data_IF_955495065686
#
_entry.id   IF_955495065686
#
_cell.length_a   1.000
_cell.length_b   1.000
_cell.length_c   1.000
_cell.angle_alpha   90.00
_cell.angle_beta   90.00
_cell.angle_gamma   90.00
#
_symmetry.space_group_name_H-M   'P 1'
#
loop_
_entity.id
_entity.type
_entity.pdbx_description
1 polymer ?
#
# COMPACT_ATOMS: atom_id res chain seq x y z
N UNK A 1 14.50 -0.57 63.13
CA UNK A 1 14.46 -0.21 61.64
C UNK A 1 13.83 0.71 61.14
N UNK A 2 14.23 1.55 60.59
CA UNK A 2 13.53 2.23 59.34
C UNK A 2 13.49 2.11 58.05
N UNK A 3 12.72 1.56 57.57
CA UNK A 3 12.53 1.26 56.50
C UNK A 3 12.32 2.55 55.66
N UNK A 4 13.77 2.27 54.61
CA UNK A 4 13.51 3.46 53.70
C UNK A 4 13.22 2.97 52.75
N UNK A 5 11.44 3.26 52.38
CA UNK A 5 11.37 3.20 51.20
C UNK A 5 12.29 3.98 50.00
N UNK A 6 12.38 2.99 48.86
CA UNK A 6 13.33 3.79 47.99
C UNK A 6 12.91 3.60 46.85
N UNK A 7 12.28 4.84 45.72
CA UNK A 7 10.86 5.07 45.25
C UNK A 7 11.48 4.67 43.87
N UNK A 8 11.08 3.55 43.26
CA UNK A 8 11.20 2.71 41.91
C UNK A 8 11.34 4.03 40.81
N UNK A 9 11.95 4.83 40.34
CA UNK A 9 11.67 5.64 39.31
C UNK A 9 11.05 4.61 38.41
N UNK A 10 10.25 4.86 38.06
CA UNK A 10 9.74 4.15 36.53
C UNK A 10 10.43 5.41 35.62
N UNK A 11 11.76 4.77 34.98
CA UNK A 11 12.24 5.83 33.81
C UNK A 11 11.72 5.78 32.97
N UNK A 12 10.80 6.98 32.67
CA UNK A 12 10.76 7.57 31.25
C UNK A 12 11.74 7.42 30.58
N UNK A 13 11.75 6.75 29.51
CA UNK A 13 12.40 6.91 28.22
C UNK A 13 12.29 8.75 27.46
N UNK A 14 12.47 9.39 27.36
CA UNK A 14 12.94 10.79 26.71
C UNK A 14 12.81 10.15 25.12
N UNK A 15 11.52 10.76 24.45
CA UNK A 15 11.91 10.55 22.47
C UNK A 15 12.93 9.90 21.97
N UNK A 16 13.56 10.90 22.48
CA UNK A 16 15.11 10.84 21.60
C UNK A 16 15.91 9.52 22.42
N UNK A 17 15.85 9.36 23.54
CA UNK A 17 16.09 8.17 24.10
C UNK A 17 15.44 6.81 23.29
N UNK A 18 14.56 6.66 23.24
CA UNK A 18 13.71 5.54 22.49
C UNK A 18 14.28 5.16 20.83
N UNK A 19 14.10 6.18 20.52
CA UNK A 19 14.36 6.39 19.02
C UNK A 19 15.80 6.18 18.87
N UNK A 20 17.27 6.28 19.81
CA UNK A 20 17.86 5.95 20.13
C UNK A 20 18.15 4.00 20.41
N UNK A 21 18.10 3.75 21.48
CA UNK A 21 17.26 2.31 21.71
C UNK A 21 16.99 1.32 20.53
N UNK A 22 15.72 2.41 19.87
CA UNK A 22 15.30 1.51 18.90
C UNK A 22 16.13 1.21 17.62
N UNK A 23 16.85 2.37 17.70
CA UNK A 23 17.85 2.23 16.27
C UNK A 23 18.96 1.00 16.77
N UNK A 24 19.49 1.02 17.58
CA UNK A 24 20.84 0.34 18.09
C UNK A 24 20.12 -1.29 18.38
N UNK A 25 18.92 -1.47 19.00
CA UNK A 25 18.54 -2.86 18.65
C UNK A 25 18.37 -3.55 17.09
N UNK A 26 17.83 -2.34 16.35
CA UNK A 26 17.61 -2.70 15.12
C UNK A 26 19.04 -3.40 14.26
N UNK A 27 19.91 -2.14 14.54
CA UNK A 27 21.15 -2.69 14.03
C UNK A 27 21.75 -3.50 14.48
N UNK A 28 21.36 -4.42 16.03
CA UNK A 28 22.05 -5.19 16.09
C UNK A 28 21.46 -6.34 15.76
N UNK A 29 20.40 -6.65 14.76
CA UNK A 29 20.02 -7.71 14.10
C UNK A 29 20.20 -7.29 12.64
N UNK A 30 20.52 -6.49 12.15
CA UNK A 30 20.37 -5.85 10.66
C UNK A 30 21.21 -6.39 10.13
N UNK A 31 22.79 -7.07 10.47
CA UNK A 31 23.46 -8.13 9.75
C UNK A 31 22.67 -9.16 9.13
N UNK A 32 22.37 -10.31 10.23
CA UNK A 32 21.57 -11.39 9.77
C UNK A 32 20.57 -11.43 9.14
N UNK A 33 19.43 -10.47 9.98
CA UNK A 33 18.40 -10.34 8.73
C UNK A 33 18.76 -9.98 7.23
N UNK A 34 19.69 -8.70 6.83
CA UNK A 34 19.98 -8.32 5.24
C UNK A 34 20.53 -9.60 4.84
N UNK A 35 21.04 -10.45 5.49
CA UNK A 35 21.83 -11.65 4.76
C UNK A 35 20.83 -12.91 4.56
N UNK A 36 19.72 -13.19 5.14
CA UNK A 36 19.22 -14.09 5.64
C UNK A 36 17.30 -13.90 5.39
N UNK A 37 16.75 -13.12 5.70
CA UNK A 37 15.75 -12.54 5.44
C UNK A 37 14.81 -11.74 4.91
N UNK A 38 16.61 -11.70 3.72
CA UNK A 38 15.89 -10.46 2.63
C UNK A 38 15.39 -11.48 1.11
N UNK A 39 14.11 -11.24 0.77
CA UNK A 39 13.77 -11.71 -0.48
C UNK A 39 13.62 -11.14 -1.74
N UNK A 40 14.46 -11.32 -2.49
CA UNK A 40 14.66 -10.59 -3.42
C UNK A 40 13.70 -10.61 -4.81
N UNK A 41 12.52 -9.64 -5.13
CA UNK A 41 11.59 -9.66 -5.78
C UNK A 41 11.62 -8.74 -6.75
N UNK A 42 12.26 -9.08 -8.39
CA UNK A 42 12.74 -8.19 -9.41
C UNK A 42 13.95 -7.25 -8.73
N UNK A 43 14.12 -6.27 -9.12
CA UNK A 43 14.90 -5.38 -8.42
C UNK A 43 14.74 -4.50 -6.85
N UNK A 44 13.76 -5.25 -6.69
CA UNK A 44 13.17 -4.68 -4.77
C UNK A 44 13.67 -5.57 -4.04
N UNK A 45 13.90 -5.56 -2.73
CA UNK A 45 14.42 -6.45 -1.59
C UNK A 45 13.08 -6.86 -0.45
N UNK A 46 12.66 -7.50 -0.09
CA UNK A 46 11.19 -7.53 0.79
C UNK A 46 11.58 -8.77 2.14
N UNK A 47 11.32 -8.12 3.19
CA UNK A 47 11.46 -8.64 4.75
C UNK A 47 11.01 -9.58 4.54
N UNK A 48 11.29 -10.52 4.81
CA UNK A 48 10.55 -12.12 5.42
C UNK A 48 9.76 -12.03 6.73
N UNK A 49 8.74 -12.57 6.69
CA UNK A 49 7.84 -12.24 7.92
C UNK A 49 8.53 -12.89 9.25
N UNK A 50 9.83 -14.13 8.80
CA UNK A 50 11.08 -14.32 9.91
C UNK A 50 11.70 -13.80 10.14
N UNK A 51 12.07 -13.01 9.15
CA UNK A 51 12.85 -11.40 9.50
C UNK A 51 12.05 -10.35 9.77
N UNK A 52 11.42 -10.18 9.67
CA UNK A 52 10.66 -9.75 10.73
C UNK A 52 10.09 -9.69 12.15
N UNK A 53 10.03 -11.18 12.49
CA UNK A 53 9.80 -11.38 13.96
C UNK A 53 11.18 -11.30 14.96
N UNK A 54 12.63 -11.21 13.73
CA UNK A 54 13.64 -11.39 14.51
C UNK A 54 13.96 -9.47 14.84
N UNK A 55 13.59 -8.91 13.95
CA UNK A 55 13.44 -7.56 14.34
C UNK A 55 12.84 -7.41 15.50
N UNK A 56 11.23 -7.86 15.62
CA UNK A 56 10.40 -7.61 16.37
C UNK A 56 10.86 -8.24 17.98
N UNK A 57 11.44 -9.17 17.76
CA UNK A 57 11.84 -10.18 19.27
C UNK A 57 13.01 -8.82 19.86
N UNK A 58 13.72 -8.20 18.58
CA UNK A 58 14.99 -7.24 19.35
C UNK A 58 14.60 -5.81 19.97
N UNK A 59 13.48 -5.97 19.91
CA UNK A 59 12.57 -4.48 20.00
C UNK A 59 11.76 -4.78 21.40
N UNK A 60 12.06 -6.41 21.94
CA UNK A 60 10.94 -6.50 22.55
C UNK A 60 9.80 -7.03 22.90
N UNK A 61 8.98 -7.56 20.82
CA UNK A 61 8.01 -7.67 20.78
C UNK A 61 8.10 -9.39 20.63
N UNK A 62 6.94 -10.08 21.22
CA UNK A 62 6.51 -11.63 20.43
C UNK A 62 5.01 -11.71 19.85
N UNK A 63 4.90 -12.30 19.34
CA UNK A 63 3.59 -12.90 18.61
C UNK A 63 2.89 -13.78 18.61
N UNK A 64 1.39 -14.09 19.04
CA UNK A 64 1.09 -14.84 18.76
C UNK A 64 -0.47 -15.01 17.49
N UNK A 65 -0.48 -16.46 17.10
CA UNK A 65 -1.54 -16.72 16.22
C UNK A 65 -3.36 -16.58 17.62
N UNK A 66 -3.91 -15.28 17.40
CA UNK A 66 -5.38 -15.67 18.13
C UNK A 66 -6.72 -16.82 17.57
N UNK A 67 -6.50 -16.31 16.25
CA UNK A 67 -7.34 -17.05 15.73
C UNK A 67 -6.82 -17.73 14.14
N UNK A 68 -7.48 -18.93 14.30
CA UNK A 68 -7.49 -19.58 12.55
C UNK A 68 -8.57 -20.03 11.99
N UNK A 69 -9.62 -19.85 11.19
CA UNK A 69 -10.63 -20.02 10.91
C UNK A 69 -10.81 -20.28 9.03
N UNK A 70 -11.63 -21.43 8.54
CA UNK A 70 -12.10 -21.28 7.19
C UNK A 70 -13.30 -20.23 7.30
N UNK A 71 -13.70 -19.59 6.07
CA UNK A 71 -14.50 -18.84 5.81
C UNK A 71 -14.87 -19.42 3.86
N UNK A 72 -16.20 -20.37 4.32
CA UNK A 72 -17.00 -20.96 3.15
C UNK A 72 -16.89 -20.39 1.99
N UNK A 73 -16.73 -20.32 0.57
CA UNK A 73 -17.22 -19.70 -0.33
C UNK A 73 -18.52 -19.36 -0.38
N UNK A 74 -18.85 -17.98 -1.15
CA UNK A 74 -20.36 -17.83 -1.31
C UNK A 74 -20.13 -17.18 -3.02
N UNK A 75 -21.06 -16.84 -3.59
CA UNK A 75 -21.50 -16.68 -4.70
C UNK A 75 -20.21 -15.66 -5.81
N UNK A 76 -19.76 -14.93 -4.54
CA UNK A 76 -19.30 -13.85 -5.43
C UNK A 76 -17.77 -13.57 -4.56
N UNK A 77 -17.36 -14.67 -4.05
CA UNK A 77 -15.86 -14.94 -3.04
C UNK A 77 -15.84 -16.44 -2.59
N UNK A 78 -14.64 -17.02 -3.39
CA UNK A 78 -13.95 -18.05 -2.88
C UNK A 78 -13.65 -18.33 -1.60
N UNK A 79 -14.00 -20.02 -0.98
CA UNK A 79 -13.23 -19.73 0.07
C UNK A 79 -11.81 -19.36 0.28
N UNK A 80 -11.79 -19.16 1.76
CA UNK A 80 -10.19 -18.99 1.89
C UNK A 80 -9.84 -19.03 3.90
N UNK A 81 -9.06 -19.31 3.86
CA UNK A 81 -8.68 -19.37 5.49
C UNK A 81 -8.07 -18.05 5.89
N UNK A 82 -8.23 -17.68 6.78
CA UNK A 82 -8.08 -16.19 7.78
C UNK A 82 -7.90 -16.53 9.09
N UNK A 83 -6.25 -16.25 9.44
CA UNK A 83 -5.79 -16.09 10.49
C UNK A 83 -5.78 -14.23 11.10
N UNK A 84 -5.80 -14.56 12.58
CA UNK A 84 -5.49 -13.09 13.01
C UNK A 84 -4.09 -13.22 14.33
N UNK A 85 -3.25 -12.58 14.00
CA UNK A 85 -1.94 -12.87 14.84
C UNK A 85 -2.43 -11.04 15.63
N UNK A 86 -1.52 -11.68 16.79
CA UNK A 86 -1.27 -10.25 17.56
C UNK A 86 0.25 -9.82 18.05
N UNK A 87 0.43 -8.77 18.29
CA UNK A 87 1.95 -8.45 19.25
C UNK A 87 1.81 -7.61 20.32
N UNK A 88 2.56 -8.53 20.89
CA UNK A 88 2.88 -8.42 22.08
C UNK A 88 4.05 -7.40 22.84
N UNK A 89 3.81 -6.29 23.56
CA UNK A 89 4.94 -5.51 24.34
C UNK A 89 4.82 -5.75 26.13
N UNK A 90 5.73 -6.92 26.41
CA UNK A 90 5.36 -6.68 28.14
C UNK A 90 4.09 -7.43 28.58
N UNK A 91 3.68 -8.44 27.85
CA UNK A 91 2.71 -9.11 28.00
C UNK A 91 1.37 -8.34 27.63
N UNK A 92 0.91 -6.95 26.97
CA UNK A 92 0.24 -5.97 26.61
C UNK A 92 0.18 -6.15 24.88
N UNK A 93 -0.89 -6.63 24.46
CA UNK A 93 -1.30 -6.47 22.86
C UNK A 93 -1.00 -4.98 22.78
N UNK A 94 0.08 -4.75 21.48
CA UNK A 94 0.10 -3.32 20.91
C UNK A 94 -0.22 -3.70 19.50
N UNK A 95 -0.23 -4.60 18.97
CA UNK A 95 -1.08 -4.62 17.38
C UNK A 95 -1.79 -6.19 16.99
N UNK A 96 -2.17 -6.07 16.31
CA UNK A 96 -3.28 -6.78 15.63
C UNK A 96 -2.94 -6.71 14.26
N UNK A 97 -3.16 -8.17 13.57
CA UNK A 97 -2.90 -8.39 11.80
C UNK A 97 -3.97 -9.11 11.28
N UNK A 98 -4.31 -9.36 10.72
CA UNK A 98 -4.80 -10.40 9.70
C UNK A 98 -4.94 -11.01 8.54
N UNK A 99 -4.71 -11.95 8.07
CA UNK A 99 -4.11 -12.47 7.10
C UNK A 99 -5.07 -13.74 6.28
N UNK A 100 -5.43 -14.21 4.92
CA UNK A 100 -5.73 -14.73 4.39
C UNK A 100 -5.48 -15.09 3.19
N UNK A 101 -5.73 -16.35 3.25
CA UNK A 101 -5.41 -17.03 1.70
C UNK A 101 -6.68 -17.73 1.23
N UNK A 102 -6.51 -17.38 -0.14
CA UNK A 102 -7.99 -17.56 -0.89
C UNK A 102 -7.81 -19.13 -1.77
N UNK A 103 -8.42 -19.83 -1.44
CA UNK A 103 -8.58 -20.97 -2.37
C UNK A 103 -8.33 -21.01 -4.07
N UNK A 104 -8.66 -20.06 -5.04
CA UNK A 104 -8.34 -19.07 -5.58
C UNK A 104 -6.87 -18.97 -6.32
N UNK A 105 -5.76 -18.28 -5.22
CA UNK A 105 -4.87 -18.18 -5.35
C UNK A 105 -4.37 -18.60 -6.00
N UNK A 106 -3.67 -18.62 -7.19
CA UNK A 106 -2.73 -19.32 -8.21
C UNK A 106 -1.82 -20.48 -7.57
N UNK A 107 -1.07 -19.81 -6.76
CA UNK A 107 0.55 -20.05 -6.06
C UNK A 107 -0.19 -21.60 -4.62
N UNK A 108 -1.68 -21.24 -4.30
CA UNK A 108 -1.79 -21.53 -3.14
C UNK A 108 -2.75 -22.95 -3.15
N UNK A 109 -3.76 -22.39 -4.49
CA UNK A 109 -4.82 -23.43 -4.76
C UNK A 109 -4.66 -24.83 -4.96
N UNK A 110 -3.42 -25.13 -5.12
CA UNK A 110 -3.10 -26.90 -5.28
C UNK A 110 -2.48 -27.04 -3.95
N UNK A 111 -2.21 -26.02 -3.25
CA UNK A 111 -1.21 -26.75 -1.77
C UNK A 111 -2.67 -27.19 -0.62
N UNK A 112 -1.84 -28.12 -0.15
CA UNK A 112 -2.84 -29.36 0.96
C UNK A 112 -2.82 -27.96 1.90
N UNK A 113 -4.32 -27.84 2.65
CA UNK A 113 -5.22 -27.42 3.45
C UNK A 113 -4.18 -27.25 5.02
N UNK A 114 -3.07 -27.85 5.17
CA UNK A 114 -2.46 -27.25 6.26
C UNK A 114 -1.30 -26.32 5.87
N UNK A 115 -1.18 -26.41 4.60
CA UNK A 115 -0.10 -25.33 4.56
C UNK A 115 -0.88 -23.57 3.93
N UNK A 116 -1.87 -23.90 2.97
CA UNK A 116 -2.77 -22.76 3.12
C UNK A 116 -3.21 -22.14 4.61
N UNK A 117 -3.30 -23.05 6.03
CA UNK A 117 -3.36 -22.51 7.51
C UNK A 117 -2.26 -21.76 7.82
N UNK A 118 -0.85 -22.27 7.47
CA UNK A 118 0.13 -21.88 7.81
C UNK A 118 0.08 -20.78 7.29
N UNK A 119 0.28 -20.11 6.06
CA UNK A 119 0.39 -19.52 4.93
C UNK A 119 -0.48 -18.29 5.58
N UNK A 120 -1.62 -18.57 6.11
CA UNK A 120 -2.71 -17.13 6.06
C UNK A 120 -2.05 -16.67 7.37
N UNK A 121 -1.13 -17.73 8.47
CA UNK A 121 -0.92 -17.22 9.46
C UNK A 121 0.56 -16.32 9.97
N UNK A 122 1.16 -16.93 8.72
CA UNK A 122 2.27 -16.10 8.10
C UNK A 122 1.87 -14.70 7.51
N UNK A 123 0.89 -14.63 7.06
CA UNK A 123 0.87 -13.23 6.51
C UNK A 123 0.11 -12.42 8.00
N UNK A 124 -0.67 -13.09 8.66
CA UNK A 124 -1.14 -12.10 9.72
C UNK A 124 0.12 -11.53 10.76
N UNK A 125 0.57 -12.91 10.91
CA UNK A 125 1.45 -12.20 11.63
C UNK A 125 2.72 -10.93 11.46
N UNK A 126 2.65 -10.98 9.61
CA UNK A 126 3.73 -10.18 9.06
C UNK A 126 2.85 -8.94 8.96
N UNK A 127 1.19 -8.98 8.63
CA UNK A 127 0.68 -7.80 8.93
C UNK A 127 0.55 -6.83 10.35
N UNK A 128 0.51 -7.63 11.46
CA UNK A 128 0.62 -7.17 12.98
C UNK A 128 1.81 -6.51 13.33
N UNK A 129 2.87 -7.63 12.52
CA UNK A 129 4.34 -6.71 13.11
C UNK A 129 4.67 -5.64 12.17
N UNK A 130 3.93 -5.34 10.92
CA UNK A 130 4.27 -4.56 10.20
C UNK A 130 3.55 -2.97 10.49
N UNK A 131 2.36 -2.89 11.58
CA UNK A 131 2.09 -1.77 11.98
C UNK A 131 2.75 -1.39 13.08
N UNK A 132 3.18 -2.37 14.22
CA UNK A 132 3.68 -1.64 15.33
C UNK A 132 5.61 -1.29 14.81
N UNK A 133 6.21 -2.31 13.90
CA UNK A 133 7.40 -1.73 13.33
C UNK A 133 7.82 -1.84 12.14
N UNK A 134 6.61 -1.19 11.69
CA UNK A 134 7.10 -0.73 9.81
C UNK A 134 8.26 -0.04 9.55
N UNK A 135 8.41 1.23 10.57
CA UNK A 135 9.59 1.88 10.66
C UNK A 135 10.82 1.23 10.31
N UNK A 136 10.74 0.03 11.22
CA UNK A 136 12.19 -0.47 10.87
C UNK A 136 12.31 -1.52 9.51
N UNK A 137 11.59 -1.51 8.77
CA UNK A 137 11.85 -1.84 7.15
C UNK A 137 12.46 -1.17 6.39
N UNK A 138 12.23 0.18 6.84
CA UNK A 138 13.33 1.07 6.07
C UNK A 138 14.42 1.22 6.66
N UNK A 139 14.56 1.06 7.71
CA UNK A 139 16.19 1.07 8.64
C UNK A 139 16.86 -0.08 8.11
N UNK A 140 16.57 -0.83 7.26
CA UNK A 140 17.05 -2.29 6.84
C UNK A 140 17.21 -2.17 5.35
N UNK A 141 16.67 -1.35 4.63
CA UNK A 141 16.71 -0.89 3.03
C UNK A 141 15.99 -1.87 2.52
N UNK A 142 14.62 -2.16 3.00
CA UNK A 142 13.83 -2.94 2.62
C UNK A 142 12.58 -2.28 2.22
N UNK A 143 11.78 -2.88 1.16
CA UNK A 143 10.47 -2.75 0.73
C UNK A 143 9.31 -2.59 2.15
N UNK A 144 8.58 -1.79 2.28
CA UNK A 144 7.58 -1.79 3.46
C UNK A 144 6.63 -2.99 3.05
N UNK A 145 6.50 -3.82 2.42
CA UNK A 145 5.60 -4.52 2.28
C UNK A 145 6.51 -6.13 2.38
N UNK A 146 5.82 -7.52 3.26
CA UNK A 146 6.51 -7.99 3.23
C UNK A 146 6.56 -9.28 2.72
N UNK A 147 7.16 -9.80 2.61
CA UNK A 147 7.80 -11.23 0.68
C UNK A 147 6.72 -12.36 0.70
N UNK A 148 5.87 -12.74 1.60
CA UNK A 148 4.51 -13.31 1.78
C UNK A 148 3.33 -12.53 1.03
N UNK A 149 3.53 -10.99 1.13
CA UNK A 149 2.22 -10.44 0.33
C UNK A 149 2.15 -10.18 -0.78
N UNK A 150 3.09 -10.80 -1.25
CA UNK A 150 3.34 -10.64 -2.62
C UNK A 150 3.13 -12.43 -3.46
N UNK A 151 2.46 -12.25 -4.74
CA UNK A 151 2.57 -13.58 -5.21
C UNK A 151 3.91 -14.08 -5.84
N UNK A 152 3.97 -15.16 -5.64
CA UNK A 152 5.44 -15.97 -6.08
C UNK A 152 5.74 -15.40 -7.35
N UNK A 153 6.92 -15.08 -8.03
CA UNK A 153 7.38 -14.81 -8.97
C UNK A 153 7.55 -16.82 -10.16
N UNK A 154 6.31 -17.24 -10.08
CA UNK A 154 6.55 -18.06 -11.60
C UNK A 154 5.85 -17.60 -12.55
N UNK A 155 6.75 -16.76 -12.52
CA UNK A 155 7.37 -16.54 -14.46
C UNK A 155 8.07 -15.39 -14.40
N UNK A 156 9.45 -15.95 -14.51
CA UNK A 156 10.03 -15.32 -15.59
C UNK A 156 9.16 -15.65 -16.72
N UNK A 157 8.42 -15.12 -17.29
CA UNK A 157 8.22 -14.64 -18.96
C UNK A 157 9.76 -15.35 -18.85
N UNK A 158 10.12 -15.83 -20.21
CA UNK A 158 11.63 -15.62 -21.09
C UNK A 158 11.16 -14.55 -21.40
N UNK A 159 12.18 -13.57 -21.00
CA UNK A 159 12.28 -12.66 -22.34
C UNK A 159 12.15 -12.89 -23.29
N UNK A 160 10.97 -13.32 -24.36
CA UNK A 160 10.82 -13.80 -25.44
C UNK A 160 11.18 -11.84 -25.43
N UNK A 161 12.08 -11.58 -26.24
CA UNK A 161 12.14 -10.53 -27.05
C UNK A 161 10.48 -10.29 -27.32
N UNK A 162 9.90 -9.17 -27.24
CA UNK A 162 8.58 -8.93 -27.56
C UNK A 162 8.54 -8.75 -28.47
N UNK A 163 7.88 -10.08 -29.31
CA UNK A 163 7.37 -10.12 -30.61
C UNK A 163 5.93 -9.99 -30.30
N UNK A 164 5.61 -9.15 -31.18
CA UNK A 164 4.27 -8.51 -31.37
C UNK A 164 3.15 -9.76 -31.23
N UNK A 165 2.26 -9.82 -30.55
CA UNK A 165 1.05 -10.74 -30.81
C UNK A 165 1.12 -10.99 -31.74
N UNK A 166 1.19 -11.99 -32.43
CA UNK A 166 0.55 -12.31 -34.23
C UNK A 166 -1.16 -12.13 -33.74
N UNK A 167 -1.68 -11.27 -34.42
CA UNK A 167 -3.36 -11.35 -34.32
C UNK A 167 -4.12 -12.61 -34.54
N UNK A 168 -4.83 -13.09 -33.78
CA UNK A 168 -5.82 -14.18 -34.41
C UNK A 168 -6.68 -13.50 -34.94
N UNK A 169 -7.21 -13.73 -36.15
CA UNK A 169 -8.30 -12.79 -36.55
C UNK A 169 -10.06 -12.70 -35.80
N UNK A 170 -9.86 -11.37 -35.47
CA UNK A 170 -11.20 -10.68 -35.05
C UNK A 170 -12.72 -11.72 -35.09
N UNK A 171 -13.36 -11.81 -33.59
CA UNK A 171 -14.55 -12.42 -34.03
C UNK A 171 -15.55 -11.29 -34.87
N UNK A 172 -16.36 -11.19 -35.59
CA UNK A 172 -17.33 -10.34 -35.90
C UNK A 172 -18.11 -9.67 -34.55
N UNK A 173 -18.05 -8.08 -34.99
CA UNK A 173 -18.12 -7.29 -33.89
C UNK A 173 -19.87 -7.60 -33.42
N UNK A 174 -20.37 -7.76 -32.62
CA UNK A 174 -21.42 -7.92 -31.84
C UNK A 174 -21.62 -6.23 -31.52
N UNK A 175 -22.99 -5.90 -31.21
CA UNK A 175 -23.49 -4.16 -31.18
C UNK A 175 -23.55 -3.88 -30.29
N UNK A 176 -23.03 -2.87 -29.61
CA UNK A 176 -22.68 -2.23 -28.09
C UNK A 176 -23.76 -2.25 -27.77
N UNK A 177 -24.23 -3.18 -26.62
CA UNK A 177 -25.68 -2.33 -25.57
C UNK A 177 -25.25 -0.87 -25.18
N UNK A 178 -25.66 -0.10 -24.41
CA UNK A 178 -25.14 1.00 -24.12
C UNK A 178 -25.47 0.60 -22.68
N UNK A 179 -24.37 0.96 -21.35
CA UNK A 179 -24.56 0.80 -19.77
C UNK A 179 -24.21 2.19 -19.58
N UNK A 180 -25.18 2.86 -18.81
CA UNK A 180 -25.03 4.47 -18.92
C UNK A 180 -24.25 4.30 -17.34
N UNK A 181 -23.82 5.76 -17.30
CA UNK A 181 -22.95 6.58 -16.37
C UNK A 181 -23.91 6.87 -15.32
N UNK A 182 -23.82 6.23 -14.32
CA UNK A 182 -24.11 7.07 -13.05
C UNK A 182 -22.58 7.50 -12.38
N UNK A 183 -22.43 8.38 -12.36
CA UNK A 183 -21.12 8.88 -11.22
C UNK A 183 -21.13 10.80 -11.95
N UNK A 184 -21.45 11.37 -11.07
CA UNK A 184 -21.72 12.80 -11.26
C UNK A 184 -20.20 13.47 -11.41
N UNK A 185 -20.70 14.71 -11.77
CA UNK A 185 -19.33 15.66 -12.11
C UNK A 185 -18.97 15.98 -10.70
N UNK A 186 -17.75 15.23 -10.66
CA UNK A 186 -17.03 16.07 -9.31
C UNK A 186 -16.26 17.93 -9.68
N UNK A 187 -16.73 18.49 -8.80
CA UNK A 187 -15.85 19.73 -8.96
C UNK A 187 -15.23 20.20 -7.46
N UNK A 188 -14.02 20.42 -8.00
CA UNK A 188 -12.74 20.47 -6.94
C UNK A 188 -12.15 22.23 -7.39
N UNK A 189 -12.65 23.23 -6.23
CA UNK A 189 -11.85 24.54 -6.33
C UNK A 189 -10.70 24.38 -5.20
N UNK A 190 -9.47 24.53 -6.32
CA UNK A 190 -8.53 24.33 -5.53
C UNK A 190 -7.19 25.53 -6.20
N UNK A 191 -5.92 25.95 -5.83
CA UNK A 191 -4.80 26.28 -6.65
C UNK A 191 -4.39 25.41 -7.36
N UNK A 192 -4.08 25.71 -8.50
CA UNK A 192 -3.49 25.45 -10.06
C UNK A 192 -2.08 25.20 -9.19
N UNK A 193 -1.28 24.18 -8.93
CA UNK A 193 -0.18 24.44 -8.12
C UNK A 193 0.61 23.87 -10.03
N UNK A 194 0.61 23.07 -10.93
CA UNK A 194 1.38 22.99 -12.07
C UNK A 194 0.04 21.94 -13.27
N UNK A 195 0.78 22.59 -14.61
CA UNK A 195 0.62 21.52 -15.49
C UNK A 195 1.88 21.16 -16.29
N UNK A 196 1.01 20.15 -16.41
CA UNK A 196 2.59 19.43 -17.53
C UNK A 196 2.26 18.58 -18.71
N UNK A 197 2.33 19.31 -20.38
CA UNK A 197 2.07 18.54 -21.62
C UNK A 197 2.84 17.33 -21.18
N UNK A 198 2.15 16.24 -21.41
CA UNK A 198 2.33 15.12 -22.03
C UNK A 198 2.30 13.96 -23.10
N UNK A 199 2.58 13.30 -23.50
CA UNK A 199 2.68 12.65 -24.88
C UNK A 199 2.47 11.26 -24.40
N UNK A 200 1.27 10.39 -24.73
CA UNK A 200 0.68 9.53 -24.65
C UNK A 200 1.95 8.19 -26.01
N UNK A 201 2.01 7.02 -25.70
CA UNK A 201 2.46 5.60 -25.88
C UNK A 201 1.83 5.83 -27.36
N UNK A 202 0.85 6.36 -27.88
CA UNK A 202 0.04 6.27 -28.82
C UNK A 202 0.59 8.01 -30.05
N UNK A 203 1.32 8.47 -29.37
CA UNK A 203 1.48 9.77 -29.65
C UNK A 203 0.62 10.93 -29.54
N UNK A 204 -0.64 10.60 -28.86
CA UNK A 204 -1.59 11.54 -28.46
C UNK A 204 -0.92 12.59 -27.58
N UNK A 205 -1.30 13.99 -27.30
CA UNK A 205 -0.68 14.69 -26.29
C UNK A 205 -1.92 14.08 -25.10
N UNK A 206 -1.39 14.92 -24.03
CA UNK A 206 -2.38 15.03 -22.72
C UNK A 206 -2.21 15.95 -22.07
N UNK A 207 -2.45 16.29 -20.94
CA UNK A 207 -1.98 17.26 -19.72
C UNK A 207 -2.52 16.44 -18.00
N UNK A 208 -1.43 16.79 -17.35
CA UNK A 208 -1.35 16.42 -16.00
C UNK A 208 -1.14 17.94 -15.29
N UNK A 209 -2.66 17.83 -14.95
CA UNK A 209 -3.13 18.81 -14.25
C UNK A 209 -2.84 18.97 -12.32
N UNK A 210 -2.12 19.48 -11.74
CA UNK A 210 -1.81 19.42 -10.09
C UNK A 210 -2.30 20.48 -9.51
N UNK A 211 -3.64 20.06 -8.67
CA UNK A 211 -4.46 20.58 -7.44
C UNK A 211 -3.23 20.75 -6.40
N UNK A 212 -3.32 21.69 -5.45
CA UNK A 212 -2.92 21.84 -4.07
C UNK A 212 -3.82 21.35 -3.29
N UNK A 213 -3.26 20.48 -2.31
CA UNK A 213 -4.13 19.83 -1.35
C UNK A 213 -4.09 20.22 -0.23
N UNK A 214 -4.75 20.16 0.95
CA UNK A 214 -5.11 20.64 2.44
C UNK A 214 -3.93 20.66 2.97
N UNK A 215 -3.54 19.81 2.46
CA UNK A 215 -1.99 18.94 3.83
C UNK A 215 -0.55 19.01 2.51
N UNK A 216 -0.87 20.16 1.38
CA UNK A 216 0.28 20.74 0.95
C UNK A 216 0.70 19.54 0.04
N UNK A 217 -0.14 18.30 0.01
CA UNK A 217 0.21 17.23 -0.87
C UNK A 217 -0.22 17.73 -2.23
N UNK A 218 0.33 18.11 -3.92
CA UNK A 218 -0.21 18.06 -5.33
C UNK A 218 -1.07 16.81 -5.57
N UNK A 219 -2.40 17.07 -5.88
CA UNK A 219 -3.12 15.88 -6.26
C UNK A 219 -2.99 16.34 -7.62
N UNK A 220 -3.05 15.42 -8.63
CA UNK A 220 -2.71 14.89 -9.84
C UNK A 220 -4.04 14.52 -11.05
N UNK A 221 -4.34 15.07 -11.60
CA UNK A 221 -5.46 14.83 -12.26
C UNK A 221 -4.75 14.62 -13.76
N UNK A 222 -5.66 13.97 -15.12
CA UNK A 222 -5.37 13.72 -16.59
C UNK A 222 -6.20 14.47 -16.94
N UNK A 223 -5.75 15.34 -18.07
CA UNK A 223 -7.21 16.42 -19.36
C UNK A 223 -6.27 15.54 -20.60
N UNK A 224 -7.85 15.42 -21.28
CA UNK A 224 -7.14 14.95 -22.75
C UNK A 224 -7.57 16.37 -23.68
N UNK A 225 -7.57 17.14 -22.89
CA UNK A 225 -7.39 18.73 -23.47
C UNK A 225 -6.65 20.46 -23.13
N UNK A 226 -5.87 20.83 -23.50
CA UNK A 226 -5.20 21.39 -23.47
C UNK A 226 -5.67 22.46 -22.50
N UNK A 227 -4.64 22.53 -21.00
CA UNK A 227 -4.43 23.74 -20.13
C UNK A 227 -3.95 24.48 -20.46
N UNK A 228 -4.46 26.00 -20.90
CA UNK A 228 -3.46 27.07 -20.48
C UNK A 228 -3.70 27.65 -19.15
N UNK A 229 -3.91 27.31 -18.31
CA UNK A 229 -4.01 28.58 -17.36
C UNK A 229 -2.81 27.99 -16.42
N UNK A 230 -1.86 29.64 -15.89
CA UNK A 230 -1.11 29.31 -15.19
C UNK A 230 -0.89 29.25 -13.72
N UNK A 231 0.29 28.21 -13.70
CA UNK A 231 0.24 28.03 -11.93
C UNK A 231 0.02 28.65 -11.03
N UNK A 232 -0.43 28.59 -10.11
CA UNK A 232 -0.63 29.73 -9.01
C UNK A 232 -2.10 30.45 -8.64
N UNK A 233 -2.92 30.17 -9.58
CA UNK A 233 -3.91 30.87 -10.24
C UNK A 233 -5.21 29.87 -9.33
N UNK A 234 -6.24 30.30 -8.72
CA UNK A 234 -7.61 29.66 -8.06
C UNK A 234 -8.33 29.23 -9.30
N UNK A 235 -8.41 28.32 -9.53
CA UNK A 235 -9.30 27.59 -10.44
C UNK A 235 -9.95 26.71 -9.87
N UNK A 236 -11.66 26.61 -10.59
CA UNK A 236 -12.54 25.84 -10.44
C UNK A 236 -12.49 24.35 -11.78
N UNK A 237 -12.08 22.73 -11.23
CA UNK A 237 -11.44 21.96 -12.06
C UNK A 237 -13.23 20.92 -11.86
N UNK A 238 -13.91 20.45 -13.13
CA UNK A 238 -14.60 19.81 -13.44
C UNK A 238 -13.91 18.34 -13.93
N UNK A 239 -14.72 17.60 -13.10
CA UNK A 239 -13.81 15.90 -13.14
C UNK A 239 -15.38 15.03 -13.31
N UNK A 240 -14.76 14.40 -14.42
CA UNK A 240 -15.70 13.54 -14.77
C UNK A 240 -15.24 11.60 -14.77
N UNK A 241 -16.45 11.08 -14.37
CA UNK A 241 -15.56 9.33 -14.11
C UNK A 241 -14.95 9.12 -15.45
N UNK A 242 -13.60 8.21 -15.51
CA UNK A 242 -13.32 7.55 -16.94
C UNK A 242 -12.53 6.84 -16.10
N UNK A 243 -12.96 5.17 -16.91
CA UNK A 243 -12.46 4.07 -16.53
C UNK A 243 -12.74 3.71 -15.19
N UNK A 244 -11.41 3.88 -14.43
CA UNK A 244 -11.28 3.40 -12.65
C UNK A 244 -10.95 4.22 -12.32
N UNK A 245 -11.45 5.37 -12.57
CA UNK A 245 -10.94 7.07 -11.69
C UNK A 245 -11.89 7.97 -12.44
N UNK A 246 -10.99 9.56 -12.67
CA UNK A 246 -11.37 10.52 -12.42
C UNK A 246 -10.68 11.78 -13.93
N UNK A 247 -10.98 11.70 -14.47
CA UNK A 247 -10.45 12.65 -15.51
C UNK A 247 -10.80 14.38 -15.88
N UNK A 248 -10.10 15.23 -16.02
CA UNK A 248 -10.59 16.54 -16.29
C UNK A 248 -11.66 16.82 -17.07
N UNK A 249 -12.53 17.31 -17.05
CA UNK A 249 -13.75 17.52 -17.83
C UNK A 249 -13.31 18.86 -18.47
N UNK A 250 -12.94 20.32 -17.07
CA UNK A 250 -12.72 21.04 -17.55
C UNK A 250 -12.15 22.07 -16.32
N UNK A 251 -11.48 23.28 -16.40
CA UNK A 251 -10.73 23.89 -15.79
C UNK A 251 -10.60 25.38 -16.33
N UNK A 252 -11.50 25.94 -15.49
CA UNK A 252 -11.76 27.07 -15.31
C UNK A 252 -11.02 28.49 -13.84
N UNK A 253 -10.53 29.49 -14.46
CA UNK A 253 -9.63 30.46 -13.48
C UNK A 253 -11.12 30.88 -12.62
N UNK A 254 -11.25 30.94 -11.66
CA UNK A 254 -11.75 31.58 -10.78
C UNK A 254 -11.24 33.33 -10.76
N UNK A 255 -11.88 34.28 -12.04
CA UNK A 255 -11.65 35.50 -11.47
C UNK A 255 -12.39 36.26 -10.50
N UNK A 256 -11.49 36.63 -9.34
CA UNK A 256 -12.51 37.71 -8.22
C UNK A 256 -13.16 38.64 -8.48
N UNK A 257 -14.68 38.36 -9.21
CA UNK A 257 -15.42 39.48 -9.18
C UNK A 257 -16.45 38.84 -8.51
N UNK A 258 -16.84 38.11 -7.83
CA UNK A 258 -18.00 37.95 -6.71
C UNK A 258 -17.54 38.63 -5.12
N UNK A 259 -18.28 39.74 -5.05
CA UNK A 259 -18.54 40.50 -3.73
C UNK A 259 -18.58 39.81 -2.99
N UNK A 260 -18.26 39.98 -2.03
CA UNK A 260 -18.27 39.48 -0.59
C UNK A 260 -19.78 39.84 -0.34
N UNK A 261 -20.96 39.29 0.16
CA UNK A 261 -21.88 40.06 0.20
C UNK A 261 -21.88 40.25 2.45
N UNK A 262 -21.27 41.27 3.03
CA UNK A 262 -21.26 41.40 4.37
C UNK A 262 -22.41 41.24 5.25
#
# INVERSE_FOLDING_TARGET
>A
MKHEIVPVSTGHLTPMQRVQRNEEAVAAVAHAVKKSYIKRIGDKGYLMVAGAQAVGSSLGYTTAVEQLRYVPPTEHLPGYWEATAVVYDQGEIVGRGIGSVFEDERQWAKRDYFARQMMAQTRATGRALKGVMGWATALLGAEASLAEEWPAEDDRMPQEASEAPRRLPSPPKAPSAPKGQEGGLRRVRSVLAAVQAKESKAGKPYWRVGLEAQDGVTEWFTSFEEVSISPGVLVEVTLKPYRDGEVVADVVAVTSDEEVPF
#
